data_IF_622625442167
#
_entry.id   IF_622625442167
#
_cell.length_a   1.000
_cell.length_b   1.000
_cell.length_c   1.000
_cell.angle_alpha   90.00
_cell.angle_beta   90.00
_cell.angle_gamma   90.00
#
_symmetry.space_group_name_H-M   'P 1'
#
loop_
_entity.id
_entity.type
_entity.pdbx_description
1 polymer ?
#
# COMPACT_ATOMS: atom_id res chain seq x y z
N UNK A 1 7.10 -4.93 12.03
CA UNK A 1 6.96 -4.76 10.73
C UNK A 1 5.66 -4.23 10.57
N UNK A 2 5.55 -2.82 10.35
CA UNK A 2 3.89 -2.05 9.80
C UNK A 2 4.14 -1.44 8.55
N UNK A 3 2.59 -1.57 8.22
CA UNK A 3 2.65 -0.52 6.84
C UNK A 3 1.16 0.61 6.74
N UNK A 4 1.82 1.38 6.19
CA UNK A 4 1.01 2.38 5.70
C UNK A 4 0.67 2.57 4.13
N UNK A 5 -0.79 2.86 4.32
CA UNK A 5 -1.57 2.83 2.48
C UNK A 5 -2.18 3.52 2.37
N UNK A 6 -1.76 4.54 1.26
CA UNK A 6 -2.96 5.68 0.65
C UNK A 6 -3.00 5.37 -0.61
N UNK A 7 -3.97 5.95 -0.98
CA UNK A 7 -4.68 5.27 -2.45
C UNK A 7 -4.54 6.52 -3.41
N UNK A 8 -4.74 6.53 -4.60
CA UNK A 8 -4.19 7.42 -5.86
C UNK A 8 -5.20 7.53 -6.79
N UNK A 9 -6.80 7.48 -7.10
CA UNK A 9 -7.47 7.03 -8.51
C UNK A 9 -7.42 5.76 -8.37
N UNK A 10 -6.52 4.89 -9.13
CA UNK A 10 -6.10 3.84 -9.71
C UNK A 10 -4.73 3.00 -9.39
N UNK A 11 -4.25 3.82 -8.63
CA UNK A 11 -2.94 3.36 -8.04
C UNK A 11 -3.27 3.42 -6.15
N UNK A 12 -2.66 2.11 -5.74
CA UNK A 12 -2.26 2.22 -4.43
C UNK A 12 -0.81 2.14 -4.00
N UNK A 13 -0.26 3.15 -2.63
CA UNK A 13 0.75 3.11 -2.52
C UNK A 13 1.11 2.59 -0.91
N UNK A 14 1.93 2.09 -0.85
CA UNK A 14 2.40 0.98 0.42
C UNK A 14 3.98 1.97 0.48
N UNK A 15 4.03 2.07 2.25
CA UNK A 15 5.06 1.96 2.73
C UNK A 15 5.57 1.07 3.81
N UNK A 16 6.31 0.24 3.62
CA UNK A 16 6.63 -0.67 4.67
C UNK A 16 7.69 -0.30 5.74
N UNK A 17 7.33 -0.14 7.14
CA UNK A 17 8.28 0.20 8.39
C UNK A 17 8.98 -1.06 8.66
N UNK A 18 10.35 -1.26 9.22
CA UNK A 18 11.14 -2.37 9.53
C UNK A 18 11.88 -1.66 10.93
N UNK A 19 11.75 -1.95 12.33
CA UNK A 19 12.53 -1.73 13.44
C UNK A 19 13.53 -1.38 12.91
N UNK A 20 14.54 -1.75 11.75
CA UNK A 20 16.34 -1.94 11.94
C UNK A 20 16.37 -1.87 10.54
N UNK A 21 15.53 -1.70 9.50
CA UNK A 21 15.90 -1.19 8.04
C UNK A 21 14.26 -1.27 7.56
N UNK A 22 13.70 0.58 6.92
CA UNK A 22 12.47 0.64 6.58
C UNK A 22 12.68 -0.55 5.17
N UNK A 23 11.29 -1.53 4.88
CA UNK A 23 11.76 -2.29 3.94
C UNK A 23 11.53 -1.22 2.45
N UNK A 24 10.88 -0.08 2.52
CA UNK A 24 10.92 1.15 1.31
C UNK A 24 9.35 1.34 0.90
N UNK A 25 8.98 1.73 -0.44
CA UNK A 25 7.86 2.30 -0.80
C UNK A 25 7.93 1.51 -2.12
N UNK A 26 6.63 0.73 -1.90
CA UNK A 26 5.77 0.40 -2.94
C UNK A 26 4.77 1.05 -3.63
N UNK A 27 4.72 0.65 -4.66
CA UNK A 27 3.92 1.73 -5.85
C UNK A 27 2.70 0.26 -6.34
N UNK A 28 1.37 0.10 -6.50
CA UNK A 28 0.59 -0.99 -7.80
C UNK A 28 -0.44 -0.05 -8.25
N UNK A 29 -0.89 -1.13 -8.97
CA UNK A 29 -2.51 -0.57 -9.07
C UNK A 29 -3.21 -0.94 -8.15
N UNK A 30 -4.37 -0.01 -8.24
CA UNK A 30 -5.50 -0.51 -6.54
C UNK A 30 -6.32 -1.76 -6.91
N UNK A 31 -6.17 -2.23 -8.23
CA UNK A 31 -6.98 -3.65 -8.70
C UNK A 31 -5.86 -4.14 -7.70
N UNK A 32 -3.92 -4.56 -7.83
CA UNK A 32 -3.86 -5.42 -7.61
C UNK A 32 -3.35 -5.40 -5.87
N UNK A 33 -2.53 -7.02 -5.94
CA UNK A 33 -2.05 -6.95 -4.51
C UNK A 33 -0.44 -6.89 -4.31
N UNK A 34 -0.15 -6.01 -2.94
CA UNK A 34 1.71 -5.84 -3.02
C UNK A 34 1.82 -7.23 -3.03
N UNK A 35 3.56 -7.29 -2.97
CA UNK A 35 4.01 -8.92 -2.84
C UNK A 35 5.81 -7.61 -2.12
N UNK A 36 6.26 -8.70 -1.43
CA UNK A 36 7.52 -8.11 -0.62
C UNK A 36 8.71 -7.55 -1.71
N UNK A 37 8.84 -8.03 -2.61
CA UNK A 37 9.80 -7.44 -3.59
C UNK A 37 9.13 -5.93 -4.37
N UNK A 38 8.12 -5.61 -4.01
CA UNK A 38 7.30 -4.40 -4.73
C UNK A 38 7.79 -3.33 -3.77
N UNK A 39 8.25 -3.63 -2.56
CA UNK A 39 8.98 -2.77 -1.89
C UNK A 39 10.63 -2.07 -1.84
N UNK A 40 10.91 -0.96 -2.46
CA UNK A 40 12.39 -0.31 -3.17
C UNK A 40 12.79 0.50 -1.71
N UNK A 41 13.81 0.03 -1.48
CA UNK A 41 14.33 0.88 0.47
C UNK A 41 14.85 2.09 -0.09
N UNK A 42 15.53 2.08 -1.89
CA UNK A 42 15.71 3.26 -2.70
C UNK A 42 14.80 4.35 -2.72
N UNK A 43 13.47 3.29 -3.16
CA UNK A 43 12.39 4.59 -2.87
C UNK A 43 11.82 5.74 -2.13
N UNK A 44 11.82 6.96 -2.45
CA UNK A 44 11.44 7.83 -1.27
C UNK A 44 10.03 7.31 -0.92
N UNK A 45 9.66 8.00 0.45
CA UNK A 45 8.04 7.52 0.89
C UNK A 45 6.93 8.41 0.45
N UNK A 46 7.52 9.34 -0.70
CA UNK A 46 6.54 10.39 -1.34
C UNK A 46 5.08 9.76 -1.83
N UNK A 47 4.25 9.39 -1.01
CA UNK A 47 2.62 8.95 -1.86
C UNK A 47 2.70 10.50 -2.54
N UNK A 48 1.58 9.99 -3.69
CA UNK A 48 1.36 11.44 -4.77
C UNK A 48 0.56 12.36 -3.61
N UNK A 49 0.71 14.01 -3.90
CA UNK A 49 -0.10 14.95 -3.05
C UNK A 49 -1.11 14.54 -3.29
N UNK A 50 -2.07 13.78 -4.22
CA UNK A 50 -3.71 13.44 -4.45
C UNK A 50 -3.85 12.29 -3.65
N UNK A 51 -3.19 11.58 -3.01
CA UNK A 51 -3.23 10.22 -2.20
C UNK A 51 -3.62 10.51 -1.18
N UNK A 52 -4.98 10.13 -0.70
CA UNK A 52 -5.65 9.96 0.27
C UNK A 52 -4.76 8.81 1.46
N UNK A 53 -4.90 8.57 2.77
CA UNK A 53 -4.45 8.23 3.51
C UNK A 53 -5.46 7.25 3.74
N UNK A 54 -5.11 5.90 3.92
CA UNK A 54 -6.11 4.75 4.19
C UNK A 54 -6.49 4.33 5.15
N UNK A 55 -4.77 4.46 5.49
CA UNK A 55 -4.50 3.74 7.27
C UNK A 55 -3.34 2.80 7.40
N UNK A 56 -3.02 2.30 8.73
CA UNK A 56 -1.93 1.79 8.97
C UNK A 56 -2.13 0.51 9.42
N UNK A 57 -1.34 -0.71 9.29
CA UNK A 57 -1.74 -2.20 8.74
C UNK A 57 -0.22 -3.22 9.70
N UNK A 58 -0.86 -4.17 10.61
CA UNK A 58 0.07 -4.75 11.20
C UNK A 58 1.28 -5.74 10.22
N UNK A 59 0.35 -5.81 8.78
CA UNK A 59 1.18 -7.31 8.16
C UNK A 59 1.03 -6.97 6.40
N UNK A 60 1.23 -6.96 5.63
CA UNK A 60 1.25 -7.31 3.90
C UNK A 60 0.37 -7.95 4.03
N UNK A 61 -0.53 -9.18 5.08
CA UNK A 61 -1.51 -9.38 4.51
C UNK A 61 -3.09 -8.69 4.47
N UNK A 62 -2.67 -7.91 5.97
CA UNK A 62 -4.08 -7.12 6.52
C UNK A 62 -3.93 -5.97 5.59
N UNK A 63 -2.76 -5.35 4.71
CA UNK A 63 -3.13 -4.09 3.94
C UNK A 63 -3.61 -5.22 2.85
N UNK A 64 -3.25 -6.06 2.17
CA UNK A 64 -3.49 -6.65 1.21
C UNK A 64 -5.28 -7.30 1.10
N UNK A 65 -5.59 -7.48 2.42
CA UNK A 65 -7.04 -8.15 2.93
C UNK A 65 -8.11 -6.48 2.66
N UNK A 66 -7.38 -5.31 2.76
CA UNK A 66 -7.93 -4.06 2.45
C UNK A 66 -8.45 -3.60 1.06
N UNK A 67 -7.36 -4.03 0.48
CA UNK A 67 -7.47 -4.02 -1.34
C UNK A 67 -8.50 -4.28 -1.88
N UNK A 68 -8.40 -5.84 -1.48
CA UNK A 68 -9.51 -6.54 -1.50
C UNK A 68 -10.60 -6.64 -0.96
N UNK A 69 -11.45 -5.89 -0.35
CA UNK A 69 -12.15 -5.36 0.27
C UNK A 69 -12.98 -4.03 -0.08
N UNK A 70 -11.86 -3.65 -0.78
CA UNK A 70 -12.30 -2.44 -1.32
C UNK A 70 -12.84 -2.88 -3.11
N UNK A 71 -11.95 -3.73 -3.56
CA UNK A 71 -12.31 -4.37 -5.00
C UNK A 71 -13.50 -4.68 -4.85
N UNK A 72 -14.15 -5.38 -3.94
CA UNK A 72 -15.12 -6.09 -3.67
C UNK A 72 -16.62 -4.96 -3.42
N UNK A 73 -15.79 -4.05 -3.18
CA UNK A 73 -17.04 -2.89 -2.82
C UNK A 73 -16.59 -1.92 -4.50
N UNK A 74 -16.12 -2.12 -5.12
CA UNK A 74 -16.09 -1.74 -6.41
C UNK A 74 -16.87 -1.93 -7.60
N UNK A 75 -16.71 -3.68 -7.51
CA UNK A 75 -17.48 -4.37 -8.37
C UNK A 75 -19.14 -4.44 -8.45
N UNK A 76 -19.71 -3.98 -7.10
CA UNK A 76 -21.15 -3.51 -6.74
C UNK A 76 -21.54 -2.17 -7.19
N UNK A 77 -20.74 -1.67 -8.98
CA UNK A 77 -21.37 -0.76 -10.16
C UNK A 77 -21.55 -0.87 -11.09
#
# INVERSE_FOLDING_TARGET
>A
MGFYLWFDQELAWAQGTCEYRPMGTAVIAASDLFRRRDFDPRRKPLAAPSAEFAGQFASLGHLNAQLQKRRSRGTRR
#
